data_IF_788668752463
#
_entry.id   IF_788668752463
#
_cell.length_a   1.000
_cell.length_b   1.000
_cell.length_c   1.000
_cell.angle_alpha   90.00
_cell.angle_beta   90.00
_cell.angle_gamma   90.00
#
_symmetry.space_group_name_H-M   'P 1'
#
loop_
_entity.id
_entity.type
_entity.pdbx_description
1 polymer ?
#
# COMPACT_ATOMS: atom_id res chain seq x y z
N UNK A 1 -36.41 38.28 26.62
CA UNK A 1 -36.24 36.61 25.82
C UNK A 1 -35.61 36.71 24.13
N UNK A 2 -35.68 37.63 23.73
CA UNK A 2 -35.05 37.56 22.15
C UNK A 2 -33.81 37.05 22.06
N UNK A 3 -33.04 37.86 22.92
CA UNK A 3 -31.31 38.01 22.86
C UNK A 3 -30.84 36.59 23.37
N UNK A 4 -31.86 35.62 24.43
CA UNK A 4 -31.16 34.49 24.86
C UNK A 4 -31.50 33.62 24.13
N UNK A 5 -32.22 33.47 23.06
CA UNK A 5 -32.74 32.70 21.72
C UNK A 5 -31.72 32.45 21.13
N UNK A 6 -31.09 34.19 20.32
CA UNK A 6 -30.11 33.97 19.25
C UNK A 6 -28.56 33.52 20.32
N UNK A 7 -28.42 33.86 21.29
CA UNK A 7 -27.22 33.23 22.42
C UNK A 7 -27.31 31.45 22.07
N UNK A 8 -28.31 30.77 22.59
CA UNK A 8 -28.44 29.29 21.95
C UNK A 8 -28.13 28.92 20.73
N UNK A 9 -28.93 29.97 19.65
CA UNK A 9 -28.53 29.63 18.48
C UNK A 9 -27.14 29.65 17.98
N UNK A 10 -26.54 30.92 18.26
CA UNK A 10 -24.75 30.80 18.09
C UNK A 10 -24.09 29.61 18.50
N UNK A 11 -24.45 29.09 19.71
CA UNK A 11 -23.49 28.06 20.63
C UNK A 11 -23.57 26.41 19.76
N UNK A 12 -25.04 26.35 19.28
CA UNK A 12 -25.41 25.41 18.98
C UNK A 12 -24.43 25.16 17.22
N UNK A 13 -23.73 26.19 16.69
CA UNK A 13 -23.17 26.28 15.25
C UNK A 13 -21.09 25.94 15.72
N UNK A 14 -20.92 25.36 16.47
CA UNK A 14 -19.77 25.07 16.81
C UNK A 14 -19.42 23.53 16.68
N UNK A 15 -20.24 22.12 16.40
CA UNK A 15 -20.03 20.95 16.05
C UNK A 15 -18.86 21.18 14.66
N UNK A 16 -17.51 22.00 15.19
CA UNK A 16 -16.40 21.43 13.62
C UNK A 16 -16.40 19.58 13.91
N UNK A 17 -16.99 19.46 12.70
CA UNK A 17 -16.88 17.84 12.37
C UNK A 17 -15.46 17.81 12.66
N UNK A 18 -14.42 17.69 13.50
CA UNK A 18 -13.71 16.83 13.94
C UNK A 18 -13.55 16.07 12.86
N UNK A 19 -12.72 15.82 11.65
CA UNK A 19 -12.85 15.10 10.55
C UNK A 19 -12.24 13.86 11.14
N UNK A 20 -12.85 12.81 11.61
CA UNK A 20 -12.46 11.74 12.03
C UNK A 20 -10.63 11.11 11.54
N UNK A 21 -9.97 11.23 11.83
CA UNK A 21 -8.95 10.71 11.72
C UNK A 21 -8.59 9.42 11.83
N UNK A 22 -8.72 8.28 10.85
CA UNK A 22 -9.12 7.19 10.59
C UNK A 22 -7.62 6.58 10.93
N UNK A 23 -7.22 5.67 12.04
CA UNK A 23 -6.42 5.21 12.65
C UNK A 23 -6.33 3.85 11.54
N UNK A 24 -4.98 3.20 11.05
CA UNK A 24 -4.78 2.30 10.67
C UNK A 24 -5.21 0.66 11.16
N UNK A 25 -4.87 1.00 12.30
CA UNK A 25 -5.38 -0.02 13.42
C UNK A 25 -7.09 -0.25 13.44
N UNK A 26 -7.85 0.43 12.89
CA UNK A 26 -8.82 0.43 13.13
C UNK A 26 -10.01 -0.22 12.22
N UNK A 27 -9.04 0.53 10.80
CA UNK A 27 -8.93 -0.09 9.41
C UNK A 27 -8.47 -1.25 8.97
N UNK A 28 -7.24 -1.79 9.79
CA UNK A 28 -7.15 -3.38 9.96
C UNK A 28 -7.70 -3.88 10.27
N UNK A 29 -8.18 -3.95 11.63
CA UNK A 29 -9.13 -5.10 12.40
C UNK A 29 -10.35 -5.21 11.49
N UNK A 30 -11.23 -4.16 10.32
CA UNK A 30 -12.03 -4.49 10.38
C UNK A 30 -11.85 -4.86 8.93
N UNK A 31 -10.84 -5.29 8.54
CA UNK A 31 -10.53 -5.15 6.77
C UNK A 31 -10.97 -6.80 6.74
N UNK A 32 -12.44 -6.91 5.66
CA UNK A 32 -12.40 -8.47 5.85
C UNK A 32 -11.72 -9.49 4.63
N UNK A 33 -11.85 -10.93 5.38
CA UNK A 33 -10.79 -11.49 5.03
C UNK A 33 -10.87 -11.66 3.68
N UNK A 34 -11.76 -11.62 2.74
CA UNK A 34 -11.48 -11.83 1.34
C UNK A 34 -10.75 -10.54 0.75
N UNK A 35 -9.93 -10.11 1.35
CA UNK A 35 -8.83 -8.71 1.14
C UNK A 35 -7.84 -9.51 0.84
N UNK A 36 -7.32 -9.68 2.03
CA UNK A 36 -6.27 -11.10 2.23
C UNK A 36 -6.61 -12.61 2.79
N UNK A 37 -7.10 -13.12 2.36
CA UNK A 37 -7.44 -14.62 2.44
C UNK A 37 -6.20 -15.31 3.62
N UNK A 38 -4.99 -14.70 3.62
CA UNK A 38 -4.21 -15.16 4.62
C UNK A 38 -5.06 -14.94 6.01
N UNK A 39 -5.33 -14.15 6.81
CA UNK A 39 -5.81 -13.17 7.73
C UNK A 39 -7.32 -13.54 8.23
N UNK A 40 -7.49 -14.34 8.98
CA UNK A 40 -9.07 -13.88 9.54
C UNK A 40 -8.90 -13.00 10.64
N UNK A 41 -10.12 -12.61 11.07
CA UNK A 41 -10.59 -11.45 12.07
C UNK A 41 -9.76 -11.46 13.50
N UNK A 42 -9.70 -12.79 13.86
CA UNK A 42 -9.15 -13.43 14.95
C UNK A 42 -7.73 -12.74 14.73
N UNK A 43 -7.14 -13.52 13.82
CA UNK A 43 -5.52 -13.51 13.41
C UNK A 43 -4.99 -11.55 13.41
N UNK A 44 -5.60 -10.76 13.24
CA UNK A 44 -5.90 -9.43 12.89
C UNK A 44 -6.11 -8.93 14.28
N UNK A 45 -6.76 -8.77 15.27
CA UNK A 45 -6.91 -9.06 16.13
C UNK A 45 -5.65 -9.62 17.60
N UNK A 46 -5.93 -10.72 16.98
CA UNK A 46 -4.38 -11.09 18.04
C UNK A 46 -3.00 -10.30 17.36
N UNK A 47 -2.63 -10.41 16.33
CA UNK A 47 -1.84 -9.42 15.37
C UNK A 47 -1.59 -7.95 16.77
N UNK A 48 -2.50 -7.16 16.47
CA UNK A 48 -2.87 -6.24 17.05
C UNK A 48 -2.08 -6.15 18.68
N UNK A 49 -2.89 -7.04 19.31
CA UNK A 49 -2.41 -7.36 20.72
C UNK A 49 -1.07 -7.59 21.27
N UNK A 50 -0.47 -8.33 20.04
CA UNK A 50 0.61 -8.92 20.30
C UNK A 50 1.70 -7.45 19.98
N UNK A 51 1.49 -6.98 19.26
CA UNK A 51 2.37 -5.45 18.90
C UNK A 51 2.47 -4.58 20.32
N UNK A 52 1.32 -4.25 20.59
CA UNK A 52 0.86 -3.71 21.61
C UNK A 52 1.65 -4.09 22.84
N UNK A 53 1.67 -5.36 23.12
CA UNK A 53 2.37 -5.63 24.11
C UNK A 53 3.69 -6.19 23.67
N UNK A 54 4.29 -5.71 22.57
CA UNK A 54 5.44 -5.39 22.65
C UNK A 54 6.43 -6.74 22.36
N UNK A 55 5.18 -8.17 22.06
CA UNK A 55 5.69 -9.23 21.22
C UNK A 55 5.72 -9.41 19.90
N UNK A 56 6.34 -10.62 19.55
CA UNK A 56 6.41 -10.59 18.25
C UNK A 56 5.05 -10.96 17.57
N UNK A 57 4.43 -9.77 16.85
CA UNK A 57 2.55 -9.99 15.99
C UNK A 57 2.86 -11.49 15.07
N UNK A 58 2.88 -12.46 15.88
CA UNK A 58 3.10 -13.89 14.45
C UNK A 58 2.25 -14.61 14.92
N UNK A 59 1.43 -14.59 14.21
CA UNK A 59 -0.10 -15.67 14.03
C UNK A 59 0.35 -16.91 12.62
N UNK A 60 -0.09 -18.06 13.13
CA UNK A 60 -0.84 -19.15 12.15
C UNK A 60 -1.53 -18.93 11.26
N UNK A 61 -1.97 -18.53 9.99
CA UNK A 61 -2.32 -18.21 8.89
C UNK A 61 -3.47 -19.42 8.53
N UNK A 62 -4.57 -18.96 7.80
CA UNK A 62 -5.26 -19.41 7.23
C UNK A 62 -4.74 -20.79 6.40
N UNK A 63 -3.81 -21.02 5.40
CA UNK A 63 -3.22 -21.22 4.43
C UNK A 63 -2.01 -22.49 4.98
N UNK A 64 -1.97 -22.64 6.49
CA UNK A 64 -1.28 -23.59 7.14
C UNK A 64 0.33 -23.04 7.59
N UNK A 65 0.32 -21.84 7.17
CA UNK A 65 1.89 -20.79 7.34
C UNK A 65 2.08 -20.16 8.46
N UNK A 66 2.81 -19.35 8.43
CA UNK A 66 3.02 -18.17 9.75
C UNK A 66 3.11 -16.65 8.94
N UNK A 67 2.00 -15.79 9.58
CA UNK A 67 2.22 -14.58 8.82
C UNK A 67 2.60 -13.57 10.35
N UNK A 68 3.46 -12.34 9.77
CA UNK A 68 3.42 -11.79 11.14
C UNK A 68 3.49 -10.02 10.63
N UNK A 69 2.69 -8.96 11.55
CA UNK A 69 2.63 -7.48 11.47
C UNK A 69 3.46 -7.39 11.85
N UNK A 70 4.67 -6.93 11.19
CA UNK A 70 6.16 -5.99 11.41
C UNK A 70 6.03 -5.01 12.03
N UNK A 71 5.22 -3.98 11.45
CA UNK A 71 5.28 -2.79 11.99
C UNK A 71 3.92 -1.97 11.46
N UNK A 72 3.33 -1.47 12.53
CA UNK A 72 1.88 -0.89 12.39
C UNK A 72 1.93 0.93 13.68
N UNK A 73 1.72 1.66 12.46
CA UNK A 73 1.82 3.10 12.67
C UNK A 73 0.05 3.65 12.92
N UNK A 74 0.02 4.95 12.96
CA UNK A 74 -1.25 5.86 12.75
C UNK A 74 -1.92 5.52 11.35
N UNK A 75 -1.08 5.46 9.89
CA UNK A 75 -1.47 5.70 8.75
C UNK A 75 -0.39 4.55 8.14
N UNK A 76 0.17 3.67 8.77
CA UNK A 76 1.01 2.79 7.43
C UNK A 76 0.71 1.77 8.76
N UNK A 77 1.05 0.47 7.48
CA UNK A 77 1.07 -0.89 8.11
C UNK A 77 2.14 -1.93 7.38
N UNK A 78 2.91 -2.78 7.73
CA UNK A 78 3.58 -3.72 7.44
C UNK A 78 3.70 -5.22 7.69
N UNK A 79 3.04 -5.89 6.15
CA UNK A 79 2.98 -7.43 6.91
C UNK A 79 3.70 -8.45 6.34
N UNK A 80 4.75 -9.15 6.88
CA UNK A 80 4.91 -10.52 6.01
C UNK A 80 4.04 -11.48 6.20
N UNK A 81 3.37 -11.87 4.97
CA UNK A 81 2.52 -12.87 5.05
C UNK A 81 3.26 -14.49 4.77
N UNK A 82 4.39 -14.40 4.06
CA UNK A 82 5.16 -15.75 3.94
C UNK A 82 6.52 -15.18 3.39
N UNK A 83 7.29 -16.07 3.35
CA UNK A 83 8.88 -15.13 2.99
C UNK A 83 9.19 -14.89 1.54
N UNK A 84 7.91 -15.27 0.99
CA UNK A 84 8.10 -15.09 -0.46
C UNK A 84 7.12 -13.98 -0.66
N UNK A 85 6.25 -13.57 0.27
CA UNK A 85 5.06 -12.41 0.16
C UNK A 85 4.95 -11.13 1.37
N UNK A 86 4.65 -9.92 0.97
CA UNK A 86 4.84 -8.63 1.98
C UNK A 86 3.75 -8.06 1.70
N UNK A 87 2.86 -7.69 2.35
CA UNK A 87 1.79 -6.65 2.22
C UNK A 87 2.17 -5.19 3.28
N UNK A 88 2.02 -4.13 2.29
CA UNK A 88 2.21 -2.30 3.08
C UNK A 88 1.07 -1.99 2.74
N UNK A 89 0.71 -1.40 3.73
CA UNK A 89 -0.98 -0.33 3.70
C UNK A 89 -0.64 0.77 4.04
N UNK A 90 -0.89 2.28 3.15
CA UNK A 90 -1.01 3.70 3.67
C UNK A 90 -2.13 4.16 3.64
N UNK A 91 -2.62 4.94 4.65
CA UNK A 91 -3.36 5.25 4.66
C UNK A 91 -3.37 7.18 3.75
N UNK A 92 -3.88 7.35 2.84
CA UNK A 92 -3.87 8.60 1.62
C UNK A 92 -4.90 9.31 1.97
N UNK A 93 -4.33 10.91 2.50
CA UNK A 93 -5.12 11.63 2.58
C UNK A 93 -6.17 11.90 0.99
N UNK A 94 -7.16 12.33 0.18
CA UNK A 94 -7.98 12.56 -0.71
C UNK A 94 -7.97 13.58 -0.69
N UNK A 95 -8.00 14.62 -2.10
CA UNK A 95 -8.81 15.33 -2.71
C UNK A 95 -10.00 15.26 -2.62
N UNK A 96 -11.39 16.09 -1.81
CA UNK A 96 -12.89 15.76 -1.86
C UNK A 96 -13.09 15.66 -3.66
N UNK A 97 -13.66 14.49 -3.86
CA UNK A 97 -14.14 14.47 -5.66
C UNK A 97 -13.70 13.39 -5.74
N UNK A 98 -13.03 12.43 -5.42
CA UNK A 98 -12.21 11.13 -6.30
C UNK A 98 -12.50 9.66 -5.84
N UNK A 99 -12.91 10.28 -4.55
CA UNK A 99 -13.32 9.03 -3.22
C UNK A 99 -14.17 8.49 -2.68
N UNK A 100 -15.62 9.54 -3.31
CA UNK A 100 -17.12 8.96 -2.68
C UNK A 100 -16.49 10.07 -1.13
N UNK A 101 -18.14 9.69 -0.25
CA UNK A 101 -17.92 10.24 1.57
C UNK A 101 -16.88 10.58 2.03
N UNK A 102 -15.54 9.55 1.91
CA UNK A 102 -14.13 8.94 2.40
C UNK A 102 -13.35 10.24 2.25
N UNK A 103 -12.37 10.97 2.60
CA UNK A 103 -11.57 12.00 2.64
C UNK A 103 -10.15 11.04 2.73
N UNK A 104 -10.06 9.92 3.06
CA UNK A 104 -9.24 9.05 3.07
C UNK A 104 -9.01 7.37 2.49
N UNK A 105 -7.97 7.35 1.77
CA UNK A 105 -7.98 5.84 1.07
C UNK A 105 -6.96 5.07 1.73
N UNK A 106 -7.18 3.83 1.62
CA UNK A 106 -6.41 2.94 1.65
C UNK A 106 -5.65 2.37 0.39
N UNK A 107 -4.29 2.70 0.47
CA UNK A 107 -3.51 1.83 -0.94
C UNK A 107 -3.03 0.90 -0.11
N UNK A 108 -2.79 -0.44 -0.70
CA UNK A 108 -2.30 -1.72 -0.77
C UNK A 108 -1.13 -1.73 -1.55
N UNK A 109 -0.45 -2.38 -1.18
CA UNK A 109 0.72 -2.96 -2.04
C UNK A 109 1.17 -4.13 -1.42
N UNK A 110 0.72 -5.33 -2.44
CA UNK A 110 0.95 -6.39 -2.44
C UNK A 110 2.58 -6.98 -3.33
N UNK A 111 3.14 -7.42 -2.65
CA UNK A 111 4.78 -7.48 -3.20
C UNK A 111 5.05 -9.17 -3.54
N UNK A 112 5.37 -10.13 -4.16
CA UNK A 112 5.44 -11.67 -4.65
C UNK A 112 6.56 -11.63 -5.00
N UNK A 113 7.51 -12.80 -4.24
CA UNK A 113 8.29 -13.12 -5.28
C UNK A 113 9.76 -13.19 -4.29
N UNK A 114 10.80 -13.88 -4.15
CA UNK A 114 12.28 -14.05 -2.92
C UNK A 114 13.14 -12.90 -3.40
N UNK A 115 13.95 -13.77 -5.08
CA UNK A 115 15.07 -12.91 -5.85
C UNK A 115 14.08 -12.10 -6.93
N UNK A 116 13.18 -11.85 -7.65
CA UNK A 116 12.74 -11.47 -8.23
C UNK A 116 10.98 -10.91 -7.97
N UNK A 117 11.18 -9.66 -7.66
CA UNK A 117 9.82 -9.36 -6.61
C UNK A 117 8.97 -8.41 -7.89
N UNK A 118 7.67 -8.42 -7.56
CA UNK A 118 6.73 -8.13 -8.03
C UNK A 118 5.79 -7.71 -7.90
N UNK A 119 5.46 -6.02 -7.89
CA UNK A 119 3.84 -5.62 -6.46
C UNK A 119 2.62 -5.14 -7.26
N UNK A 120 1.86 -5.85 -6.60
CA UNK A 120 0.06 -5.25 -7.52
C UNK A 120 0.20 -4.23 -6.25
N UNK A 121 -0.78 -2.89 -6.77
CA UNK A 121 -1.15 -1.74 -6.01
C UNK A 121 -2.64 -1.65 -6.07
N UNK A 122 -3.44 -1.71 -5.16
CA UNK A 122 -4.94 -1.87 -4.84
C UNK A 122 -5.28 -0.86 -4.05
N UNK A 123 -6.71 0.27 -4.26
CA UNK A 123 -7.01 0.85 -3.49
C UNK A 123 -8.69 0.67 -3.17
N UNK A 124 -8.65 1.09 -1.38
CA UNK A 124 -9.99 0.80 -1.03
C UNK A 124 -10.34 2.12 -0.56
N UNK A 125 -11.55 2.60 0.04
CA UNK A 125 -11.77 3.23 0.97
C UNK A 125 -11.39 2.44 2.44
N UNK A 126 -11.77 3.53 3.69
CA UNK A 126 -11.57 2.76 4.70
C UNK A 126 -12.06 1.77 5.41
N UNK A 127 -13.49 1.78 4.31
CA UNK A 127 -14.56 0.55 4.65
C UNK A 127 -14.21 -0.55 3.63
N UNK A 128 -13.05 -0.40 3.55
CA UNK A 128 -12.81 -1.13 2.50
C UNK A 128 -13.74 -2.25 1.15
N UNK A 129 -14.20 -0.61 0.28
CA UNK A 129 -14.77 -0.76 -0.96
C UNK A 129 -13.87 -0.66 -1.93
N UNK A 130 -13.61 -1.07 -2.81
CA UNK A 130 -12.70 -1.23 -3.75
C UNK A 130 -12.72 -0.04 -4.76
N UNK A 131 -11.84 1.05 -5.09
CA UNK A 131 -12.10 2.01 -6.06
C UNK A 131 -11.27 1.50 -6.89
N UNK A 132 -12.18 2.02 -7.77
CA UNK A 132 -11.55 1.59 -9.55
C UNK A 132 -11.45 2.49 -9.81
N UNK A 133 -10.50 2.65 -11.00
CA UNK A 133 -10.28 3.77 -12.14
C UNK A 133 -9.28 5.28 -11.41
N UNK A 134 -8.59 4.59 -10.04
CA UNK A 134 -7.43 5.48 -9.98
C UNK A 134 -6.11 4.79 -10.68
N UNK A 135 -5.04 5.84 -11.11
CA UNK A 135 -4.21 4.99 -12.30
C UNK A 135 -3.18 4.21 -11.37
N UNK A 136 -2.77 3.41 -12.49
CA UNK A 136 -1.89 2.12 -11.45
C UNK A 136 -0.59 2.67 -11.18
N UNK A 137 0.61 3.06 -10.34
CA UNK A 137 1.36 4.00 -10.48
C UNK A 137 2.24 2.88 -11.13
N UNK A 138 2.53 1.95 -11.27
CA UNK A 138 3.88 0.89 -11.89
C UNK A 138 3.61 1.31 -13.53
N UNK A 139 2.24 1.62 -13.79
CA UNK A 139 2.66 2.10 -15.20
C UNK A 139 2.39 3.19 -15.79
N UNK A 140 2.45 3.99 -14.67
CA UNK A 140 2.91 5.38 -14.95
C UNK A 140 3.87 5.66 -16.26
N UNK A 141 3.59 6.96 -17.10
CA UNK A 141 4.57 7.43 -18.08
C UNK A 141 6.27 7.51 -17.04
N UNK A 142 6.21 8.13 -16.11
CA UNK A 142 7.34 8.56 -15.58
C UNK A 142 8.19 6.93 -15.18
N UNK A 143 7.57 6.18 -14.52
CA UNK A 143 7.96 4.81 -14.42
C UNK A 143 8.47 3.79 -15.73
N UNK A 144 7.93 4.20 -17.01
CA UNK A 144 8.27 3.48 -17.79
C UNK A 144 9.08 4.24 -18.85
N UNK A 145 8.85 5.68 -18.57
CA UNK A 145 10.30 6.47 -19.07
C UNK A 145 11.71 5.96 -18.48
N UNK A 146 11.41 6.06 -16.73
CA UNK A 146 13.11 5.57 -16.25
C UNK A 146 13.34 4.35 -17.13
N UNK A 147 12.80 3.33 -17.54
CA UNK A 147 13.09 2.34 -18.07
C UNK A 147 13.91 2.73 -19.45
N UNK A 148 13.65 3.79 -20.25
CA UNK A 148 13.59 3.68 -21.60
C UNK A 148 14.62 4.85 -22.21
N UNK A 149 15.71 5.59 -20.89
CA UNK A 149 16.35 6.35 -20.74
C UNK A 149 18.09 6.22 -21.37
N UNK A 150 18.38 4.87 -20.83
CA UNK A 150 19.86 4.06 -21.31
C UNK A 150 20.07 3.00 -21.22
N UNK A 151 19.06 1.91 -21.45
CA UNK A 151 19.75 0.40 -20.70
C UNK A 151 18.95 -0.71 -21.58
N UNK A 152 17.96 -0.55 -22.14
CA UNK A 152 17.75 -1.53 -23.13
C UNK A 152 18.08 -1.68 -24.60
N UNK A 153 19.53 -0.59 -25.09
CA UNK A 153 19.90 -1.14 -26.13
C UNK A 153 21.33 -2.07 -26.12
N UNK A 154 21.54 -3.35 -25.45
CA UNK A 154 22.16 -3.88 -25.79
C UNK A 154 22.13 -5.53 -27.01
N UNK A 155 22.99 -5.31 -27.73
CA UNK A 155 22.82 -6.14 -29.30
C UNK A 155 21.91 -7.63 -29.08
N UNK A 156 20.83 -7.40 -30.33
CA UNK A 156 20.15 -8.76 -30.69
C UNK A 156 19.21 -9.20 -29.96
N UNK A 157 18.80 -8.49 -28.77
CA UNK A 157 17.58 -8.81 -28.08
C UNK A 157 16.55 -7.80 -28.48
N UNK A 158 14.74 -8.11 -29.25
CA UNK A 158 13.74 -7.01 -29.12
C UNK A 158 13.72 -6.64 -27.97
N UNK A 159 13.52 -5.47 -28.03
CA UNK A 159 12.97 -4.43 -26.89
C UNK A 159 12.04 -4.98 -25.53
N UNK A 160 13.30 -5.52 -24.87
CA UNK A 160 13.27 -5.87 -23.31
C UNK A 160 12.31 -4.90 -22.87
N UNK A 161 11.47 -4.57 -23.05
CA UNK A 161 9.92 -3.46 -22.22
C UNK A 161 9.00 -4.77 -21.98
N UNK A 162 8.97 -5.87 -22.21
CA UNK A 162 7.96 -6.56 -21.56
C UNK A 162 8.44 -7.51 -20.64
N UNK A 163 9.53 -7.49 -20.00
CA UNK A 163 10.25 -8.61 -19.12
C UNK A 163 10.85 -7.72 -17.63
N UNK A 164 10.29 -6.12 -17.79
CA UNK A 164 10.49 -5.62 -16.49
C UNK A 164 9.52 -5.73 -15.36
N UNK A 165 10.30 -6.43 -14.05
CA UNK A 165 9.29 -6.51 -12.94
C UNK A 165 9.52 -5.25 -12.30
N UNK A 166 8.41 -5.16 -11.03
CA UNK A 166 8.37 -3.61 -10.66
C UNK A 166 7.95 -4.25 -9.43
N UNK A 167 8.81 -3.79 -8.41
CA UNK A 167 8.79 -3.50 -7.06
C UNK A 167 8.36 -2.60 -6.30
N UNK A 168 7.58 -2.63 -5.73
CA UNK A 168 6.82 -1.20 -4.76
C UNK A 168 6.75 -1.30 -3.41
N UNK A 169 7.65 -0.22 -2.81
CA UNK A 169 7.42 -0.03 -1.32
C UNK A 169 7.07 1.23 -0.98
N UNK A 170 6.24 1.36 0.23
CA UNK A 170 5.51 2.10 0.37
C UNK A 170 6.51 3.31 1.71
N UNK A 171 6.45 4.35 1.71
CA UNK A 171 7.05 5.36 2.94
C UNK A 171 6.41 4.95 4.11
N UNK A 172 6.89 4.77 5.27
CA UNK A 172 6.20 4.02 6.64
C UNK A 172 6.26 5.99 6.88
N UNK A 173 7.14 7.03 6.55
CA UNK A 173 6.85 8.04 7.37
C UNK A 173 6.45 9.19 6.26
N UNK A 174 6.09 9.16 4.92
CA UNK A 174 5.84 10.32 4.18
C UNK A 174 4.44 9.31 2.63
N UNK A 175 3.92 10.06 2.25
CA UNK A 175 2.89 10.00 1.56
C UNK A 175 3.54 9.32 -0.12
N UNK A 176 4.51 8.62 0.09
CA UNK A 176 5.36 8.60 -1.33
C UNK A 176 5.81 6.84 -1.65
N UNK A 177 6.31 6.20 -2.43
CA UNK A 177 6.19 5.00 -3.10
C UNK A 177 7.42 5.11 -3.54
N UNK A 178 8.51 3.97 -3.53
CA UNK A 178 9.48 3.88 -4.18
C UNK A 178 9.16 2.62 -5.17
N UNK A 179 9.57 2.60 -6.54
CA UNK A 179 9.75 1.58 -7.60
C UNK A 179 11.11 1.09 -7.77
N UNK A 180 11.12 0.24 -7.58
CA UNK A 180 12.57 -0.59 -7.82
C UNK A 180 12.15 -1.47 -9.10
N UNK A 181 13.17 -1.61 -10.63
CA UNK A 181 12.93 -2.57 -11.41
C UNK A 181 13.90 -3.11 -11.63
N UNK A 182 13.82 -4.54 -11.91
CA UNK A 182 14.44 -5.46 -11.97
C UNK A 182 14.28 -6.15 -13.41
N UNK A 183 15.53 -6.30 -14.34
CA UNK A 183 15.17 -7.46 -14.98
C UNK A 183 15.96 -8.66 -14.81
N UNK A 184 14.93 -9.72 -14.57
CA UNK A 184 15.13 -11.01 -15.04
C UNK A 184 16.16 -11.26 -16.14
N UNK A 185 16.87 -12.07 -15.88
CA UNK A 185 17.94 -12.71 -17.05
C UNK A 185 18.32 -13.77 -17.22
N UNK A 186 17.66 -15.06 -18.20
CA UNK A 186 17.43 -16.22 -18.20
C UNK A 186 18.31 -16.79 -17.34
N UNK A 187 17.82 -18.39 -16.61
CA UNK A 187 17.87 -18.96 -16.24
C UNK A 187 19.51 -20.10 -16.87
N UNK A 188 20.41 -19.75 -16.07
CA UNK A 188 21.56 -20.66 -16.18
C UNK A 188 21.40 -21.81 -15.05
N UNK A 189 21.57 -23.18 -14.51
CA UNK A 189 21.14 -23.96 -14.07
C UNK A 189 20.35 -24.09 -13.18
N UNK A 190 19.08 -23.39 -13.43
CA UNK A 190 17.57 -23.88 -12.62
C UNK A 190 17.53 -22.45 -11.87
N UNK A 191 18.55 -22.07 -11.64
CA UNK A 191 19.09 -20.24 -10.42
C UNK A 191 18.49 -18.90 -11.88
N UNK A 192 17.64 -17.75 -10.85
CA UNK A 192 17.60 -16.88 -11.84
C UNK A 192 18.79 -15.98 -11.20
N UNK A 193 19.87 -15.57 -11.86
CA UNK A 193 20.52 -14.66 -12.43
C UNK A 193 19.69 -13.30 -12.66
N UNK A 194 19.85 -12.69 -11.47
CA UNK A 194 19.11 -11.24 -11.40
C UNK A 194 20.76 -9.96 -12.27
N UNK A 195 20.59 -8.95 -13.27
CA UNK A 195 21.24 -8.16 -13.28
C UNK A 195 20.56 -7.20 -12.52
N UNK A 196 21.23 -6.74 -11.65
CA UNK A 196 20.27 -5.24 -11.15
C UNK A 196 20.29 -4.17 -11.65
N UNK A 197 19.56 -4.07 -12.49
CA UNK A 197 18.86 -2.75 -12.85
C UNK A 197 18.64 -1.67 -11.90
N UNK A 198 19.69 -0.81 -11.48
CA UNK A 198 20.10 -0.05 -10.43
C UNK A 198 19.27 1.50 -10.84
N UNK A 199 17.80 1.05 -11.41
CA UNK A 199 16.80 2.52 -11.60
C UNK A 199 15.58 1.84 -10.63
N UNK A 200 15.97 2.89 -9.68
CA UNK A 200 14.51 2.98 -8.93
C UNK A 200 14.24 4.64 -9.51
N UNK A 201 12.68 4.95 -8.77
CA UNK A 201 12.05 5.90 -8.96
C UNK A 201 10.77 6.44 -8.01
N UNK A 202 11.22 7.18 -6.79
CA UNK A 202 9.86 7.50 -5.95
C UNK A 202 8.64 8.78 -6.42
N UNK A 203 7.69 8.44 -6.21
CA UNK A 203 6.29 8.64 -6.64
C UNK A 203 5.95 9.23 -5.53
N UNK A 204 5.14 10.38 -5.30
CA UNK A 204 4.62 11.44 -4.21
C UNK A 204 3.38 11.06 -4.81
N UNK A 205 2.67 11.21 -3.72
CA UNK A 205 0.76 11.25 -3.76
C UNK A 205 0.21 12.81 -3.60
N UNK A 206 -0.38 12.90 -4.61
CA UNK A 206 -0.70 14.73 -5.01
C UNK A 206 -2.21 15.20 -4.37
N UNK A 207 -2.73 13.48 -3.75
CA UNK A 207 -4.49 13.97 -3.33
C UNK A 207 -5.15 13.06 -4.13
N UNK A 208 -4.81 12.73 -5.04
CA UNK A 208 -5.28 11.96 -6.65
C UNK A 208 -4.38 10.69 -7.26
N UNK A 209 -3.31 10.70 -7.19
CA UNK A 209 -2.75 9.46 -7.32
C UNK A 209 -1.13 9.85 -7.56
N UNK A 210 -0.34 8.61 -7.68
CA UNK A 210 1.42 8.92 -7.13
C UNK A 210 2.24 9.91 -8.71
N UNK A 211 2.60 10.40 -8.44
CA UNK A 211 3.51 11.38 -9.13
C UNK A 211 4.83 11.20 -9.10
#
# INVERSE_FOLDING_TARGET
MKYILVLVAIVLSTFDAAAQRQDMRDVFKHMPDSVLGYLSENNRLDMIDFIDSKMQAKVENGLGGTSRLDTITTDYLRLTLTPASTVEMRLLPCASGNGGADSTLVCLVATYGDSIRESVVSYYTTRWKAVDGLPDPLQSDKVNNCLSSDSLVSDGFPAVSASVCKEAELSPSSNSMTIKMTIPVFLTDRKIEVKPLDKSITLNWDGTSFK
#
